data_IF_697297533091
#
_entry.id   IF_697297533091
#
_cell.length_a   1.000
_cell.length_b   1.000
_cell.length_c   1.000
_cell.angle_alpha   90.00
_cell.angle_beta   90.00
_cell.angle_gamma   90.00
#
_symmetry.space_group_name_H-M   'P 1'
#
loop_
_entity.id
_entity.type
_entity.pdbx_description
1 polymer ?
#
# COMPACT_ATOMS: atom_id res chain seq x y z
N UNK A 1 4.79 -14.49 3.70
CA UNK A 1 3.53 -14.27 4.89
C UNK A 1 4.22 -15.58 6.04
N UNK A 2 4.10 -15.03 7.44
CA UNK A 2 4.04 -16.36 8.43
C UNK A 2 2.79 -16.13 9.64
N UNK A 3 2.49 -17.07 10.43
CA UNK A 3 2.28 -16.76 11.55
C UNK A 3 2.34 -15.57 12.28
N UNK A 4 0.88 -15.12 13.06
CA UNK A 4 1.61 -13.72 14.21
C UNK A 4 1.91 -14.56 15.12
N UNK A 5 1.55 -15.66 15.29
CA UNK A 5 2.00 -16.58 16.42
C UNK A 5 3.34 -16.85 16.52
N UNK A 6 4.33 -16.87 15.38
CA UNK A 6 5.53 -17.27 15.76
C UNK A 6 6.08 -15.50 16.47
N UNK A 7 5.46 -14.50 16.37
CA UNK A 7 5.73 -13.28 16.65
C UNK A 7 5.72 -13.21 18.08
N UNK A 8 6.54 -13.59 19.19
CA UNK A 8 6.61 -13.81 20.16
C UNK A 8 6.09 -11.97 20.66
N UNK A 9 5.35 -11.75 22.03
CA UNK A 9 5.24 -10.49 22.48
C UNK A 9 6.43 -10.55 23.51
N UNK A 10 6.90 -8.90 23.45
CA UNK A 10 8.08 -8.69 24.85
C UNK A 10 7.70 -7.12 25.08
N UNK A 11 8.35 -7.43 26.15
CA UNK A 11 8.68 -5.88 26.65
C UNK A 11 9.08 -4.85 25.59
N UNK A 12 8.36 -3.57 25.76
CA UNK A 12 9.00 -2.14 24.91
C UNK A 12 10.23 -2.03 24.42
N UNK A 13 11.15 -2.10 26.01
CA UNK A 13 12.89 -2.11 25.37
C UNK A 13 13.41 -3.28 24.59
N UNK A 14 12.64 -4.61 24.34
CA UNK A 14 13.06 -5.82 23.99
C UNK A 14 13.39 -4.90 22.72
N UNK A 15 14.67 -5.80 22.23
CA UNK A 15 15.05 -5.72 20.13
C UNK A 15 14.35 -6.19 19.41
N UNK A 16 13.21 -7.12 19.64
CA UNK A 16 11.97 -7.11 18.67
C UNK A 16 12.86 -8.84 17.97
N UNK A 17 11.86 -9.65 16.71
CA UNK A 17 12.47 -10.63 16.50
C UNK A 17 12.68 -10.84 14.58
N UNK A 18 13.64 -11.03 14.55
CA UNK A 18 13.49 -11.38 12.56
C UNK A 18 12.11 -11.52 12.00
N UNK A 19 11.78 -10.83 11.23
CA UNK A 19 10.67 -11.25 10.23
C UNK A 19 11.21 -11.67 9.76
N UNK A 20 11.93 -11.09 8.38
CA UNK A 20 12.62 -11.24 7.38
C UNK A 20 13.65 -11.38 7.16
N UNK A 21 14.72 -12.53 5.87
CA UNK A 21 15.98 -11.82 5.70
C UNK A 21 16.10 -11.30 4.72
N UNK A 22 16.88 -9.92 4.71
CA UNK A 22 17.16 -9.16 3.62
C UNK A 22 18.48 -9.40 3.61
N UNK A 23 18.97 -9.86 1.92
CA UNK A 23 19.96 -9.79 1.93
C UNK A 23 20.49 -8.56 0.64
N UNK A 24 21.78 -8.25 0.63
CA UNK A 24 21.92 -7.18 -0.56
C UNK A 24 21.87 -8.25 -2.11
N UNK A 25 21.46 -7.18 -3.23
CA UNK A 25 21.66 -8.18 -4.16
C UNK A 25 22.52 -7.66 -5.23
N UNK A 26 23.11 -8.61 -5.92
CA UNK A 26 24.18 -8.05 -7.03
C UNK A 26 23.58 -7.93 -8.36
N UNK A 27 23.85 -6.34 -8.50
CA UNK A 27 22.94 -6.11 -9.75
C UNK A 27 23.95 -6.06 -10.95
N UNK A 28 23.90 -6.41 -12.04
CA UNK A 28 24.70 -6.36 -13.22
C UNK A 28 24.94 -4.96 -13.51
N UNK A 29 26.84 -4.69 -13.75
CA UNK A 29 27.08 -3.56 -14.19
C UNK A 29 27.36 -2.34 -12.88
N UNK A 30 26.70 -3.12 -11.79
CA UNK A 30 27.22 -2.40 -9.96
C UNK A 30 28.14 -2.78 -9.20
N UNK A 31 29.56 -2.56 -9.09
CA UNK A 31 30.48 -2.61 -8.26
C UNK A 31 30.37 -3.39 -7.08
N UNK A 32 29.54 -2.69 -6.17
CA UNK A 32 28.96 -3.01 -5.32
C UNK A 32 27.27 -3.52 -5.11
N UNK A 33 27.07 -4.73 -3.96
CA UNK A 33 25.46 -5.03 -4.03
C UNK A 33 24.99 -3.82 -3.95
N UNK A 34 23.78 -4.07 -4.66
CA UNK A 34 22.50 -2.44 -3.82
C UNK A 34 21.44 -3.27 -2.30
N UNK A 35 21.34 -2.74 -1.46
CA UNK A 35 20.89 -2.76 -0.36
C UNK A 35 19.81 -3.04 -0.59
N UNK A 36 18.79 -3.71 0.14
CA UNK A 36 17.95 -4.03 0.19
C UNK A 36 17.09 -3.65 0.92
N UNK A 37 15.46 -3.35 1.23
CA UNK A 37 15.27 -2.85 2.16
C UNK A 37 13.61 -3.62 2.40
N UNK A 38 12.57 -3.61 3.21
CA UNK A 38 11.34 -3.87 3.85
C UNK A 38 10.49 -2.29 3.02
N UNK A 39 9.73 -2.55 2.34
CA UNK A 39 8.83 -1.34 1.85
C UNK A 39 7.32 -2.01 2.08
N UNK A 40 6.97 -2.64 2.65
CA UNK A 40 5.62 -2.58 3.59
C UNK A 40 6.19 -3.88 4.61
N UNK A 41 4.61 -3.58 5.57
CA UNK A 41 3.92 -4.79 6.45
C UNK A 41 2.76 -4.78 6.71
N UNK A 42 1.98 -5.36 6.30
CA UNK A 42 0.46 -5.67 6.76
C UNK A 42 -0.09 -6.52 7.62
N UNK A 43 -1.04 -6.88 8.46
CA UNK A 43 -1.83 -8.14 9.57
C UNK A 43 -2.88 -8.29 8.66
N UNK A 44 -3.01 -10.00 8.38
CA UNK A 44 -3.78 -10.92 7.08
C UNK A 44 -5.09 -10.99 8.13
N UNK A 45 -6.01 -10.50 8.61
CA UNK A 45 -7.32 -10.72 9.57
C UNK A 45 -7.49 -11.96 8.84
N UNK A 46 -8.43 -11.90 7.23
CA UNK A 46 -8.88 -12.84 6.52
C UNK A 46 -8.21 -13.03 5.59
N UNK A 47 -8.33 -14.71 5.10
CA UNK A 47 -7.90 -14.54 3.93
C UNK A 47 -8.70 -15.05 2.81
N UNK A 48 -9.99 -15.14 2.53
CA UNK A 48 -10.84 -15.85 1.55
C UNK A 48 -10.35 -14.84 0.55
N UNK A 49 -10.50 -12.93 1.03
CA UNK A 49 -10.64 -12.34 -0.30
C UNK A 49 -9.53 -11.53 -0.60
N UNK A 50 -8.77 -11.61 0.62
CA UNK A 50 -7.64 -11.12 0.58
C UNK A 50 -6.94 -11.01 -0.25
N UNK A 51 -5.76 -9.92 -1.14
CA UNK A 51 -5.00 -9.37 -2.19
C UNK A 51 -4.12 -8.90 -2.05
N UNK A 52 -2.99 -8.93 -2.45
CA UNK A 52 -1.46 -8.33 -2.20
C UNK A 52 -1.52 -7.24 -3.41
N UNK A 53 -1.86 -6.18 -3.46
CA UNK A 53 -1.99 -4.93 -3.86
C UNK A 53 -0.13 -5.04 -4.01
N UNK A 54 0.38 -4.15 -5.82
CA UNK A 54 2.16 -3.93 -5.13
C UNK A 54 2.39 -3.23 -6.35
N UNK A 55 2.78 -1.73 -6.25
CA UNK A 55 3.31 -1.21 -6.84
C UNK A 55 4.40 -0.55 -7.25
N UNK A 56 5.36 -0.51 -8.22
CA UNK A 56 6.62 0.20 -8.89
C UNK A 56 6.69 1.69 -8.71
N UNK A 57 8.03 2.00 -8.64
CA UNK A 57 8.46 3.34 -8.54
C UNK A 57 8.13 4.15 -9.78
N UNK A 58 8.07 2.83 -11.06
CA UNK A 58 7.60 3.33 -12.06
C UNK A 58 6.15 3.55 -12.41
N UNK A 59 5.60 3.38 -11.65
CA UNK A 59 3.64 3.09 -11.70
C UNK A 59 2.94 1.95 -12.28
N UNK A 60 4.07 0.94 -12.56
CA UNK A 60 3.84 -0.30 -13.00
C UNK A 60 2.59 -0.96 -11.62
N UNK A 61 1.62 -1.92 -11.46
CA UNK A 61 1.00 -2.33 -10.67
C UNK A 61 0.33 -3.81 -10.70
N UNK A 62 -0.09 -4.30 -9.98
CA UNK A 62 -1.14 -5.38 -9.66
C UNK A 62 -1.70 -5.37 -8.64
N UNK A 63 -2.87 -6.18 -8.87
CA UNK A 63 -3.39 -7.12 -7.62
C UNK A 63 -2.48 -8.57 -7.62
N UNK A 64 -2.34 -9.14 -6.57
CA UNK A 64 -2.21 -11.00 -6.49
C UNK A 64 -2.87 -11.47 -5.63
N UNK A 65 -3.90 -12.69 -5.59
CA UNK A 65 -4.19 -13.60 -4.71
C UNK A 65 -3.56 -13.80 -3.90
N UNK A 66 -3.81 -13.67 -2.18
CA UNK A 66 -2.67 -14.58 -0.98
C UNK A 66 -2.98 -15.68 -1.10
N UNK A 67 -3.56 -16.49 -1.92
CA UNK A 67 -3.86 -17.99 -1.84
C UNK A 67 -1.98 -18.53 -2.47
N UNK A 68 -1.92 -17.79 -3.17
CA UNK A 68 -0.40 -17.65 -4.15
C UNK A 68 0.40 -17.43 -2.94
N UNK A 69 0.43 -17.04 -1.69
CA UNK A 69 1.45 -16.89 -1.39
C UNK A 69 1.22 -17.88 0.08
N UNK A 70 2.43 -19.30 0.08
CA UNK A 70 2.51 -20.02 1.62
C UNK A 70 2.66 -19.55 2.50
N UNK A 71 2.15 -19.98 3.98
CA UNK A 71 2.91 -19.62 4.57
C UNK A 71 3.91 -20.55 5.09
N UNK A 72 5.00 -19.50 5.22
CA UNK A 72 6.22 -20.03 5.66
C UNK A 72 6.75 -19.41 7.58
N UNK A 73 7.94 -20.01 8.02
CA UNK A 73 8.41 -19.96 9.36
C UNK A 73 9.23 -18.96 9.00
N UNK A 74 9.22 -17.93 10.25
CA UNK A 74 9.48 -16.15 10.82
C UNK A 74 10.85 -16.33 9.94
N UNK A 75 11.39 -15.04 9.90
CA UNK A 75 13.16 -14.88 9.15
C UNK A 75 13.74 -15.35 8.36
N UNK A 76 12.08 -16.26 7.13
CA UNK A 76 12.85 -16.62 5.50
C UNK A 76 13.26 -15.41 5.23
N UNK A 77 13.52 -15.95 3.71
CA UNK A 77 13.69 -15.17 2.34
C UNK A 77 12.34 -14.30 2.20
N UNK A 78 11.45 -14.77 2.13
CA UNK A 78 9.90 -14.96 1.51
C UNK A 78 9.80 -15.91 -0.04
N UNK A 79 8.81 -14.96 -0.24
CA UNK A 79 8.55 -15.41 -2.01
C UNK A 79 8.33 -14.41 -3.31
N UNK A 80 9.34 -14.19 -3.97
CA UNK A 80 9.24 -13.16 -5.60
C UNK A 80 7.80 -12.94 -5.48
N UNK A 81 7.18 -11.68 -5.71
CA UNK A 81 6.13 -11.21 -6.03
C UNK A 81 6.13 -10.06 -7.42
N UNK A 82 7.01 -9.98 -7.74
CA UNK A 82 7.37 -8.54 -9.11
C UNK A 82 8.09 -9.08 -9.63
N UNK A 83 8.49 -9.25 -11.10
CA UNK A 83 9.40 -9.08 -11.75
C UNK A 83 9.89 -7.51 -12.41
N UNK A 84 10.87 -7.46 -11.46
CA UNK A 84 11.80 -6.15 -11.73
C UNK A 84 12.61 -6.21 -13.01
N UNK A 85 12.82 -4.85 -13.93
CA UNK A 85 13.19 -4.69 -14.87
C UNK A 85 13.45 -4.03 -14.38
N UNK A 86 13.83 -2.68 -16.12
CA UNK A 86 14.77 -1.48 -16.44
C UNK A 86 12.83 -0.42 -16.97
N UNK A 87 11.78 -1.81 -17.18
CA UNK A 87 10.94 -1.02 -17.22
C UNK A 87 10.07 -0.59 -16.15
N UNK A 88 9.77 -1.52 -14.84
CA UNK A 88 9.04 -1.94 -13.81
C UNK A 88 10.02 -0.61 -12.72
N UNK A 89 11.16 -0.86 -12.87
CA UNK A 89 11.91 -0.62 -11.64
C UNK A 89 11.45 -1.35 -10.41
N UNK A 90 12.06 -1.18 -9.34
CA UNK A 90 11.99 -1.42 -7.68
C UNK A 90 10.77 -1.32 -7.41
N UNK A 91 10.07 -2.45 -6.19
CA UNK A 91 8.47 -1.91 -5.73
C UNK A 91 8.84 -0.47 -4.88
N UNK A 92 7.70 -0.17 -4.68
CA UNK A 92 7.70 1.46 -3.90
C UNK A 92 6.98 1.08 -2.77
N UNK A 93 5.73 0.34 -3.09
CA UNK A 93 4.94 0.11 -1.75
C UNK A 93 4.26 -1.14 -1.88
N UNK A 94 3.76 -1.91 -1.15
CA UNK A 94 2.85 -3.68 -0.87
C UNK A 94 1.85 -3.05 0.04
N UNK A 95 0.40 -3.11 -0.12
CA UNK A 95 -0.33 -3.94 1.25
C UNK A 95 -1.44 -4.62 0.73
N UNK A 96 -1.70 -5.19 1.86
CA UNK A 96 -2.95 -6.62 1.49
C UNK A 96 -4.35 -5.62 1.78
N UNK A 97 -4.95 -5.91 1.02
CA UNK A 97 -6.32 -5.21 0.24
C UNK A 97 -7.42 -6.51 0.09
N UNK A 98 -8.69 -5.87 -0.11
CA UNK A 98 -9.70 -6.30 -0.89
C UNK A 98 -10.31 -5.39 -2.13
N UNK A 99 -10.94 -6.18 -2.68
CA UNK A 99 -11.44 -5.38 -4.05
C UNK A 99 -12.41 -4.27 -3.91
N UNK A 100 -13.48 -4.09 -2.96
CA UNK A 100 -13.66 -2.98 -2.24
C UNK A 100 -13.21 -1.74 -1.80
N UNK A 101 -12.30 -1.66 -2.28
CA UNK A 101 -11.24 -0.82 -1.37
C UNK A 101 -10.61 0.21 -2.40
N UNK A 102 -10.17 1.61 -2.29
CA UNK A 102 -9.48 2.78 -3.24
C UNK A 102 -8.33 2.68 -3.13
N UNK A 103 -7.86 2.94 -3.83
CA UNK A 103 -5.81 3.52 -3.63
C UNK A 103 -5.55 4.69 -4.48
N UNK A 104 -5.18 5.61 -3.07
CA UNK A 104 -4.54 7.17 -3.44
C UNK A 104 -3.06 6.53 -3.93
N UNK A 105 -2.51 7.05 -4.98
CA UNK A 105 -1.05 6.63 -5.28
C UNK A 105 -0.61 7.96 -5.46
N UNK A 106 0.56 8.47 -4.83
CA UNK A 106 1.16 9.62 -4.93
C UNK A 106 2.65 9.67 -5.22
N UNK A 107 2.79 10.52 -5.89
CA UNK A 107 4.15 10.40 -6.32
C UNK A 107 5.24 11.47 -6.06
N UNK A 108 6.19 11.43 -6.11
CA UNK A 108 7.43 12.27 -5.38
C UNK A 108 7.02 13.94 -6.11
N UNK A 109 6.82 14.21 -7.43
CA UNK A 109 5.84 15.48 -7.48
C UNK A 109 4.90 15.80 -7.19
N UNK A 110 4.49 15.01 -6.45
CA UNK A 110 2.84 15.48 -5.20
C UNK A 110 1.49 15.24 -6.32
N UNK A 111 2.17 14.89 -7.44
CA UNK A 111 0.38 13.95 -8.11
C UNK A 111 0.21 12.74 -7.62
N UNK A 112 -1.00 12.90 -7.60
CA UNK A 112 -1.75 12.32 -6.73
C UNK A 112 -2.77 11.19 -7.73
N UNK A 113 -3.19 9.88 -7.90
CA UNK A 113 -3.97 9.64 -8.81
C UNK A 113 -4.79 8.70 -7.89
N UNK A 114 -6.47 8.68 -7.79
CA UNK A 114 -7.24 7.98 -6.42
C UNK A 114 -7.90 6.85 -8.12
N UNK A 115 -7.83 5.61 -7.77
CA UNK A 115 -8.54 4.48 -8.15
C UNK A 115 -9.12 3.45 -7.87
N UNK A 116 -9.97 3.08 -8.24
CA UNK A 116 -10.80 1.68 -7.72
C UNK A 116 -9.95 0.74 -7.49
N UNK A 117 -9.64 -0.62 -6.23
CA UNK A 117 -8.70 -1.54 -6.47
C UNK A 117 -9.45 -2.75 -7.44
N UNK A 118 -10.98 -2.83 -7.53
CA UNK A 118 -11.68 -3.75 -8.46
C UNK A 118 -10.99 -3.40 -9.72
N UNK A 119 -10.84 -2.34 -10.77
CA UNK A 119 -10.00 -2.01 -11.56
C UNK A 119 -9.01 -1.86 -11.93
N UNK A 120 -8.34 -2.89 -11.41
CA UNK A 120 -7.14 -3.29 -11.14
C UNK A 120 -6.66 -4.84 -11.48
N UNK A 121 -5.74 -5.58 -12.87
CA UNK A 121 -5.68 -6.54 -12.88
C UNK A 121 -4.75 -7.39 -11.91
N UNK A 122 -5.53 -8.52 -11.42
CA UNK A 122 -5.43 -9.41 -10.40
C UNK A 122 -5.16 -10.89 -11.47
N UNK A 123 -3.18 -10.68 -11.28
CA UNK A 123 -2.68 -11.65 -11.92
C UNK A 123 -1.34 -12.35 -11.21
N UNK A 124 -0.55 -13.23 -11.66
CA UNK A 124 0.05 -14.08 -10.61
C UNK A 124 1.74 -13.11 -10.44
N UNK A 125 2.09 -14.23 -9.43
CA UNK A 125 3.24 -13.51 -8.69
C UNK A 125 4.24 -13.16 -9.36
N UNK A 126 4.57 -13.31 -10.56
CA UNK A 126 5.83 -13.28 -11.18
C UNK A 126 5.86 -12.80 -12.64
N UNK A 127 4.93 -11.58 -12.32
CA UNK A 127 4.37 -10.49 -13.76
C UNK A 127 4.85 -9.11 -13.17
N UNK A 128 4.87 -8.19 -14.41
CA UNK A 128 5.18 -7.00 -14.07
C UNK A 128 4.57 -5.90 -13.71
N UNK A 129 3.43 -6.67 -13.48
CA UNK A 129 1.68 -5.70 -13.77
C UNK A 129 1.37 -5.03 -14.84
N UNK A 130 0.38 -4.10 -14.80
CA UNK A 130 -0.06 -2.63 -15.39
C UNK A 130 0.56 -1.34 -15.14
N UNK A 131 0.14 -0.48 -16.45
CA UNK A 131 0.01 -0.02 -15.87
C UNK A 131 -0.80 1.10 -15.05
N UNK A 132 -0.62 1.28 -13.55
CA UNK A 132 -1.49 1.94 -12.78
C UNK A 132 -1.37 3.48 -13.15
N UNK A 133 -0.28 3.84 -12.62
CA UNK A 133 0.15 5.66 -12.88
C UNK A 133 1.20 6.17 -13.70
N UNK A 134 0.48 6.46 -14.88
CA UNK A 134 1.55 7.49 -16.08
C UNK A 134 2.25 8.69 -15.62
N UNK A 135 3.62 7.95 -15.00
CA UNK A 135 4.58 9.03 -14.42
C UNK A 135 5.15 10.22 -15.72
N UNK A 136 5.54 11.37 -15.66
CA UNK A 136 6.58 12.00 -15.95
C UNK A 136 7.76 11.89 -15.88
N UNK A 137 8.87 11.24 -16.97
CA UNK A 137 10.00 11.54 -16.94
C UNK A 137 11.03 12.24 -15.40
N UNK A 138 11.51 11.34 -14.83
CA UNK A 138 12.33 11.81 -13.61
C UNK A 138 11.77 11.83 -12.30
N UNK A 139 9.63 11.34 -12.34
CA UNK A 139 8.62 11.24 -11.36
C UNK A 139 8.80 9.69 -10.74
N UNK A 140 8.53 9.27 -9.85
CA UNK A 140 8.45 8.20 -9.22
C UNK A 140 7.40 8.19 -8.32
N UNK A 141 6.41 7.13 -7.88
CA UNK A 141 5.61 6.56 -6.85
C UNK A 141 6.38 6.98 -5.73
N UNK A 142 6.12 7.49 -4.96
CA UNK A 142 6.40 7.70 -3.51
C UNK A 142 5.84 6.78 -2.54
N UNK A 143 4.57 6.98 -2.23
CA UNK A 143 3.74 6.15 -1.29
C UNK A 143 2.73 6.14 -1.30
N UNK A 144 1.10 4.98 -0.98
CA UNK A 144 0.09 4.69 -1.23
C UNK A 144 -0.25 4.43 -0.07
N UNK A 145 -1.75 5.00 0.00
CA UNK A 145 -2.53 4.80 1.01
C UNK A 145 -3.81 4.16 0.35
N UNK A 146 -4.76 3.34 1.41
CA UNK A 146 -5.85 2.78 1.08
C UNK A 146 -6.82 2.70 1.73
N UNK A 147 -8.07 3.22 1.31
CA UNK A 147 -8.98 3.48 2.43
C UNK A 147 -10.37 2.57 1.69
N UNK A 148 -11.62 3.04 2.39
CA UNK A 148 -12.70 2.35 2.30
C UNK A 148 -13.04 3.36 1.25
N UNK A 149 -14.13 2.98 0.27
CA UNK A 149 -14.98 4.28 -0.33
C UNK A 149 -15.97 4.52 0.42
N UNK A 150 -15.31 5.58 1.06
CA UNK A 150 -16.71 6.59 1.61
C UNK A 150 -17.09 7.26 0.16
N UNK A 151 -18.78 7.18 0.13
CA UNK A 151 -19.26 7.79 -0.96
C UNK A 151 -19.42 9.01 0.47
N UNK A 152 -19.64 10.30 -0.80
CA UNK A 152 -19.40 11.02 0.34
C UNK A 152 -20.81 11.16 0.68
N UNK A 153 -20.57 11.08 2.34
CA UNK A 153 -22.15 11.04 2.95
C UNK A 153 -22.36 12.60 3.09
N UNK A 154 -23.63 13.04 2.29
CA UNK A 154 -24.59 14.23 2.43
C UNK A 154 -23.84 15.16 2.82
N UNK A 155 -23.35 16.25 1.86
CA UNK A 155 -22.07 17.35 1.52
C UNK A 155 -22.47 17.88 3.30
N UNK A 156 -21.86 18.26 4.22
CA UNK A 156 -22.23 18.81 5.52
C UNK A 156 -22.84 19.81 5.07
N UNK A 157 -24.23 19.95 5.47
CA UNK A 157 -25.09 21.34 5.13
C UNK A 157 -24.40 22.86 5.46
N UNK A 158 -23.48 23.08 5.08
CA UNK A 158 -22.78 24.18 6.00
C UNK A 158 -24.06 25.04 5.92
N UNK A 159 -24.74 25.62 4.92
CA UNK A 159 -25.84 26.44 4.91
C UNK A 159 -27.25 26.02 5.97
N UNK A 160 -27.28 24.70 6.12
CA UNK A 160 -27.74 24.46 7.75
C UNK A 160 -27.06 24.43 9.38
N UNK A 161 -25.99 24.54 9.03
CA UNK A 161 -25.21 24.99 10.17
C UNK A 161 -25.04 26.25 10.37
N UNK A 162 -25.17 27.03 9.14
CA UNK A 162 -25.21 28.84 9.80
C UNK A 162 -26.65 29.16 9.88
N UNK A 163 -27.50 28.64 9.69
CA UNK A 163 -29.01 29.12 9.50
C UNK A 163 -29.07 28.74 11.43
N UNK A 164 -28.72 27.97 12.13
CA UNK A 164 -28.73 27.33 13.34
C UNK A 164 -27.99 28.49 14.40
N UNK A 165 -26.68 29.05 13.08
CA UNK A 165 -25.76 29.85 14.23
C UNK A 165 -26.69 31.14 14.29
N UNK A 166 -27.06 31.68 13.48
CA UNK A 166 -28.11 33.26 13.05
C UNK A 166 -29.28 32.95 13.80
N UNK A 167 -30.19 32.23 14.24
CA UNK A 167 -31.31 31.94 14.55
C UNK A 167 -31.31 32.00 16.35
N UNK A 168 -29.43 32.17 16.92
CA UNK A 168 -29.59 32.55 18.41
C UNK A 168 -29.10 33.43 19.01
N UNK A 169 -28.98 34.96 17.96
CA UNK A 169 -28.90 36.38 19.13
C UNK A 169 -30.52 37.11 18.88
N UNK A 170 -30.91 36.54 19.94
CA UNK A 170 -31.67 37.01 20.70
C UNK A 170 -30.98 38.10 21.97
N UNK A 171 -31.72 39.52 21.13
CA UNK A 171 -31.05 40.86 21.56
C UNK A 171 -31.50 40.93 23.02
N UNK A 172 -30.73 41.00 24.28
CA UNK A 172 -31.51 41.60 25.96
C UNK A 172 -32.14 42.63 25.61
N UNK A 173 -33.20 42.51 26.05
CA UNK A 173 -34.05 44.02 26.24
C UNK A 173 -33.94 44.56 27.33
N UNK A 174 -33.89 45.92 27.03
CA UNK A 174 -34.07 46.36 28.43
C UNK A 174 -34.95 46.73 29.48
#
# INVERSE_FOLDING_TARGET
RFALSDVTARQRAAGGVRGMEIRPTKVKGKKKPVKDYIVGMSVIASESDSKLFVISKKGLGKLTSLKYYRKQARGGRGLKTFKITSRTGVVAAAEVVTDDLEVYVISKQAKVLRTNLSEISSIGRITQGVTIFKLPSGDSVSSISVCEDIEPQEAFDIEALNSQISGNKKSPKK
#
